data_IF_472671097526
#
_entry.id   IF_472671097526
#
_cell.length_a   1.000
_cell.length_b   1.000
_cell.length_c   1.000
_cell.angle_alpha   90.00
_cell.angle_beta   90.00
_cell.angle_gamma   90.00
#
_symmetry.space_group_name_H-M   'P 1'
#
loop_
_entity.id
_entity.type
_entity.pdbx_description
1 polymer ?
#
# COMPACT_ATOMS: atom_id res chain seq x y z
N UNK A 1 -15.29 7.14 -2.92
CA UNK A 1 -14.53 6.37 -3.52
C UNK A 1 -13.30 6.36 -3.72
N UNK A 2 -12.05 5.69 -3.38
CA UNK A 2 -10.95 6.35 -3.58
C UNK A 2 -10.94 5.11 -4.46
N UNK A 3 -10.22 5.80 -5.65
CA UNK A 3 -10.11 5.04 -7.33
C UNK A 3 -8.55 4.91 -7.00
N UNK A 4 -8.06 3.90 -7.13
CA UNK A 4 -6.81 3.78 -6.87
C UNK A 4 -6.14 3.56 -8.73
N UNK A 5 -6.05 4.81 -9.15
CA UNK A 5 -5.42 4.83 -10.94
C UNK A 5 -4.61 5.49 -10.03
N UNK A 6 -3.38 5.51 -10.87
CA UNK A 6 -2.15 6.07 -11.15
C UNK A 6 -1.05 5.32 -10.28
N UNK A 7 -0.06 6.07 -9.24
CA UNK A 7 1.18 5.46 -8.96
C UNK A 7 0.54 5.24 -7.60
N UNK A 8 -0.75 5.32 -6.99
CA UNK A 8 -1.26 4.54 -5.75
C UNK A 8 -2.02 3.14 -5.92
N UNK A 9 -2.67 2.76 -7.68
CA UNK A 9 -2.34 1.35 -7.48
C UNK A 9 -1.35 0.50 -8.28
N UNK A 10 -1.43 -0.49 -8.01
CA UNK A 10 -0.62 -1.79 -8.65
C UNK A 10 -1.33 -1.56 -10.05
N UNK A 11 -0.12 -1.96 -10.61
CA UNK A 11 -0.18 -2.16 -12.29
C UNK A 11 -1.20 -2.93 -12.55
N UNK A 12 -1.64 -4.16 -12.07
CA UNK A 12 -2.29 -5.51 -12.54
C UNK A 12 -3.50 -4.70 -11.15
N UNK A 13 -4.83 -4.44 -11.75
CA UNK A 13 -6.34 -4.74 -11.59
C UNK A 13 -6.22 -3.45 -10.52
N UNK A 14 -5.74 -2.54 -9.89
CA UNK A 14 -6.13 -0.96 -9.02
C UNK A 14 -5.72 -1.36 -7.98
N UNK A 15 -5.09 -3.02 -7.35
CA UNK A 15 -5.02 -3.27 -6.14
C UNK A 15 -3.85 -2.24 -5.57
N UNK A 16 -3.79 -2.24 -4.52
CA UNK A 16 -2.94 -1.46 -3.81
C UNK A 16 -1.42 -2.22 -3.36
N UNK A 17 0.04 -1.49 -3.53
CA UNK A 17 1.24 -2.29 -3.63
C UNK A 17 1.58 -3.76 -2.34
N UNK A 18 1.90 -4.50 -3.03
CA UNK A 18 2.46 -5.69 -2.21
C UNK A 18 4.55 -5.07 -1.75
N UNK A 19 4.35 -4.21 -0.89
CA UNK A 19 6.47 -3.86 -0.50
C UNK A 19 6.94 -4.13 -0.22
N UNK A 20 7.95 -4.79 -0.06
CA UNK A 20 9.19 -5.11 0.86
C UNK A 20 10.46 -4.19 0.23
N UNK A 21 11.22 -4.20 1.64
CA UNK A 21 12.39 -3.28 1.76
C UNK A 21 13.77 -4.33 0.84
N UNK A 22 14.28 -3.45 0.04
CA UNK A 22 15.57 -4.24 -0.88
C UNK A 22 16.69 -3.10 -0.29
N UNK A 23 16.44 -2.00 0.44
CA UNK A 23 17.24 -1.53 0.92
C UNK A 23 17.28 -0.60 1.72
N UNK A 24 17.68 -0.03 3.04
CA UNK A 24 17.45 0.83 3.86
C UNK A 24 18.48 1.69 4.33
N UNK A 25 19.17 2.59 4.76
CA UNK A 25 19.92 3.75 5.46
C UNK A 25 19.43 4.66 5.88
N UNK A 26 19.92 5.44 6.61
CA UNK A 26 19.93 6.99 7.48
C UNK A 26 18.89 7.89 6.56
N UNK A 27 18.97 7.82 5.35
CA UNK A 27 18.69 9.13 4.47
C UNK A 27 17.07 8.35 3.69
N UNK A 28 17.06 7.26 3.51
CA UNK A 28 16.32 6.72 2.28
C UNK A 28 16.43 5.10 2.58
N UNK A 29 15.07 4.99 2.46
CA UNK A 29 14.51 3.68 2.26
C UNK A 29 13.97 3.15 0.64
N UNK A 30 14.15 2.17 0.26
CA UNK A 30 13.59 1.69 -1.18
C UNK A 30 13.21 0.00 -1.06
N UNK A 31 12.02 0.25 -1.33
CA UNK A 31 10.67 -0.74 -1.54
C UNK A 31 10.46 -1.42 -2.67
N UNK A 32 10.31 -2.41 -3.16
CA UNK A 32 9.45 -2.84 -4.49
C UNK A 32 8.80 -3.68 -4.29
N UNK A 33 7.41 -3.62 -4.90
CA UNK A 33 6.39 -4.08 -5.38
C UNK A 33 6.26 -5.54 -5.64
N UNK A 34 6.57 -6.52 -5.05
CA UNK A 34 6.33 -8.32 -5.46
C UNK A 34 5.24 -8.67 -6.63
N UNK A 35 4.43 -7.27 -6.83
CA UNK A 35 3.17 -7.83 -7.87
C UNK A 35 3.53 -7.22 -9.46
N UNK A 36 4.35 -5.84 -8.95
CA UNK A 36 4.83 -5.34 -10.35
C UNK A 36 5.91 -4.94 -10.67
N UNK A 37 6.69 -5.38 -9.54
CA UNK A 37 8.42 -4.80 -9.70
C UNK A 37 8.55 -3.20 -9.72
N UNK A 38 7.82 -2.45 -8.98
CA UNK A 38 7.56 -1.31 -9.24
C UNK A 38 8.80 -0.46 -7.93
N UNK A 39 9.32 0.00 -8.13
CA UNK A 39 10.49 0.87 -6.74
C UNK A 39 9.53 2.05 -6.56
N UNK A 40 9.85 2.18 -4.81
CA UNK A 40 9.32 2.97 -4.65
C UNK A 40 10.32 3.77 -3.42
N UNK A 41 10.65 4.83 -3.43
CA UNK A 41 11.79 5.51 -2.49
C UNK A 41 11.15 6.28 -1.90
N UNK A 42 11.61 5.98 -0.47
CA UNK A 42 11.08 7.14 0.74
C UNK A 42 12.28 7.61 0.91
N UNK A 43 12.19 8.86 0.87
CA UNK A 43 13.32 10.11 1.95
C UNK A 43 12.86 10.02 3.25
N UNK A 44 14.08 10.03 3.64
CA UNK A 44 13.77 9.99 5.38
C UNK A 44 14.24 11.32 5.88
N UNK A 45 13.56 12.13 6.75
CA UNK A 45 13.59 12.86 7.89
C UNK A 45 14.59 12.98 8.75
N UNK A 46 14.35 14.08 9.91
CA UNK A 46 14.70 13.55 11.19
C UNK A 46 14.26 12.48 11.70
N UNK A 47 15.94 11.82 12.27
CA UNK A 47 15.94 10.48 13.06
C UNK A 47 15.68 9.46 12.06
N UNK A 48 15.84 9.87 10.95
CA UNK A 48 15.75 8.28 9.91
C UNK A 48 14.43 8.33 9.59
N UNK A 49 13.30 9.01 10.18
CA UNK A 49 11.99 8.38 9.80
C UNK A 49 11.21 8.83 8.31
N UNK A 50 10.47 7.91 8.11
CA UNK A 50 9.64 8.08 6.73
C UNK A 50 8.41 9.09 6.91
N UNK A 51 8.10 9.57 5.71
CA UNK A 51 6.86 10.51 6.30
C UNK A 51 5.58 9.28 6.30
N UNK A 52 4.95 9.72 7.54
CA UNK A 52 4.10 8.20 7.65
C UNK A 52 2.83 8.17 6.71
N UNK A 53 2.53 9.87 6.46
CA UNK A 53 1.32 9.75 5.31
C UNK A 53 1.91 9.26 3.98
N UNK A 54 2.83 9.14 3.27
CA UNK A 54 3.11 8.68 2.14
C UNK A 54 3.25 7.26 2.26
N UNK A 55 4.22 6.72 3.34
CA UNK A 55 4.38 5.47 3.60
C UNK A 55 3.41 4.83 3.58
N UNK A 56 1.92 4.76 4.66
CA UNK A 56 0.85 4.54 4.85
C UNK A 56 -0.12 4.33 3.50
N UNK A 57 -0.21 5.18 2.15
CA UNK A 57 -0.82 5.27 0.91
C UNK A 57 -0.06 4.15 -0.07
N UNK A 58 1.18 4.16 0.63
CA UNK A 58 2.02 3.08 -0.26
C UNK A 58 2.20 1.27 0.16
N UNK A 59 1.92 1.83 1.29
CA UNK A 59 1.59 0.37 2.30
C UNK A 59 0.19 -0.38 3.00
N UNK A 60 -0.49 0.43 2.30
CA UNK A 60 -2.10 0.28 2.40
C UNK A 60 -2.51 -1.17 2.48
N UNK A 61 -2.13 -2.46 1.83
CA UNK A 61 -2.10 -3.25 1.14
C UNK A 61 -1.65 -4.41 2.85
N UNK A 62 -0.27 -4.07 3.59
CA UNK A 62 -0.11 -4.22 4.20
C UNK A 62 -0.66 -3.75 5.99
N UNK A 63 -1.28 -2.55 5.89
CA UNK A 63 -1.73 -2.03 7.11
C UNK A 63 -3.07 -1.96 6.99
N UNK A 64 -3.62 -2.49 5.89
CA UNK A 64 -5.13 -2.70 6.11
C UNK A 64 -5.95 -3.70 6.60
N UNK A 65 -6.69 -3.57 7.75
CA UNK A 65 -7.75 -4.78 9.29
C UNK A 65 -9.02 -5.18 8.67
N UNK A 66 -9.20 -5.92 9.06
CA UNK A 66 -10.28 -6.74 9.02
C UNK A 66 -11.48 -6.10 9.55
N UNK A 67 -11.18 -5.17 10.61
CA UNK A 67 -11.92 -4.26 11.33
C UNK A 67 -11.60 -2.72 11.30
N UNK A 68 -12.30 -1.86 11.90
CA UNK A 68 -11.74 -0.38 12.08
C UNK A 68 -11.99 0.46 10.40
N UNK A 69 -11.13 1.37 10.95
CA UNK A 69 -11.39 2.25 9.50
C UNK A 69 -11.02 2.09 8.06
N UNK A 70 -9.83 0.88 8.06
CA UNK A 70 -9.46 0.32 6.75
C UNK A 70 -10.00 -1.03 6.62
N UNK A 71 -11.56 -1.08 7.17
CA UNK A 71 -11.99 -2.64 6.62
C UNK A 71 -12.17 -2.42 5.49
N UNK A 72 -13.22 -1.22 4.81
CA UNK A 72 -13.53 -1.60 3.36
C UNK A 72 -12.56 -1.78 2.59
N UNK A 73 -11.45 -1.46 3.10
CA UNK A 73 -10.27 -1.36 1.52
C UNK A 73 -9.68 -3.09 2.25
N UNK A 74 -9.59 -3.61 3.47
CA UNK A 74 -9.26 -5.09 3.46
C UNK A 74 -10.27 -5.84 2.50
N UNK A 75 -11.30 -5.72 3.01
CA UNK A 75 -12.45 -6.90 2.16
C UNK A 75 -12.00 -6.58 0.61
N UNK A 76 -12.15 -5.45 0.21
CA UNK A 76 -11.64 -5.01 -1.47
C UNK A 76 -10.34 -6.46 -1.97
N UNK A 77 -9.54 -5.82 -0.85
CA UNK A 77 -8.04 -6.56 -1.37
C UNK A 77 -8.35 -8.34 -0.84
N UNK A 78 -8.66 -8.62 0.39
CA UNK A 78 -8.88 -10.16 0.92
C UNK A 78 -9.49 -10.94 0.68
N UNK A 79 -11.12 -10.36 0.52
CA UNK A 79 -12.40 -10.95 0.26
C UNK A 79 -13.27 -9.77 -0.07
N UNK A 80 -12.99 -10.07 -1.76
CA UNK A 80 -13.61 -9.45 -2.68
C UNK A 80 -15.02 -9.91 -2.79
N UNK A 81 -16.00 -11.28 -2.53
CA UNK A 81 -16.47 -11.62 -2.74
C UNK A 81 -17.86 -11.28 -1.72
N UNK A 82 -17.34 -10.89 0.11
CA UNK A 82 -18.00 -10.28 1.03
C UNK A 82 -18.72 -8.99 0.65
N UNK A 83 -17.93 -8.49 -0.66
CA UNK A 83 -18.70 -6.26 -1.07
C UNK A 83 -19.81 -7.12 -2.11
N UNK A 84 -20.08 -8.82 -2.34
CA UNK A 84 -21.34 -8.27 -3.16
C UNK A 84 -22.73 -8.51 -2.48
N UNK A 85 -23.53 -6.95 -2.99
CA UNK A 85 -24.81 -7.65 -2.23
C UNK A 85 -25.25 -8.30 -3.47
N UNK A 86 -26.01 -9.46 -3.03
CA UNK A 86 -26.48 -10.63 -3.22
C UNK A 86 -27.55 -10.26 -3.58
N UNK A 87 -28.23 -9.34 -4.67
CA UNK A 87 -29.83 -9.18 -4.74
C UNK A 87 -30.76 -10.54 -4.85
#
# INVERSE_FOLDING_TARGET
>A
MIRYTGNLGCKYRGIPHDLHIIFQNMKIKIEVCHICNRKFRFNKGYRGRVNNAEYLKAHLRQYAQRSGLTKRVYHRIYKPSALIIKI
#
